data_IF_261813706588
#
_entry.id   IF_261813706588
#
_cell.length_a   1.000
_cell.length_b   1.000
_cell.length_c   1.000
_cell.angle_alpha   90.00
_cell.angle_beta   90.00
_cell.angle_gamma   90.00
#
_symmetry.space_group_name_H-M   'P 1'
#
loop_
_entity.id
_entity.type
_entity.pdbx_description
1 polymer ?
#
# COMPACT_ATOMS: atom_id res chain seq x y z
N UNK A 1 35.55 20.81 29.99
CA UNK A 1 34.66 21.48 28.56
C UNK A 1 33.61 20.98 28.41
N UNK A 2 32.39 21.38 28.93
CA UNK A 2 31.48 20.44 28.60
C UNK A 2 30.67 19.27 27.79
N UNK A 3 31.36 19.75 26.14
CA UNK A 3 30.98 18.81 25.39
C UNK A 3 31.87 17.86 25.45
N UNK A 4 32.95 17.86 25.88
CA UNK A 4 34.54 16.87 26.24
C UNK A 4 33.95 15.62 27.32
N UNK A 5 33.21 16.23 28.27
CA UNK A 5 32.59 15.72 29.65
C UNK A 5 31.35 14.89 29.43
N UNK A 6 30.54 14.53 28.09
CA UNK A 6 29.55 14.60 27.84
C UNK A 6 29.34 13.56 26.48
N UNK A 7 30.44 13.86 25.90
CA UNK A 7 30.61 13.66 24.37
C UNK A 7 31.81 13.16 24.50
N UNK A 8 31.92 10.91 23.85
CA UNK A 8 32.71 10.27 23.95
C UNK A 8 34.07 10.78 23.08
N UNK A 9 33.26 10.99 21.66
CA UNK A 9 33.77 11.06 20.32
C UNK A 9 34.41 12.63 20.49
N UNK A 10 33.53 13.81 21.21
CA UNK A 10 34.43 14.72 21.10
C UNK A 10 35.77 14.53 22.36
N UNK A 11 35.54 13.46 23.03
CA UNK A 11 36.87 13.86 24.18
C UNK A 11 37.93 13.09 23.09
N UNK A 12 37.70 11.46 22.65
CA UNK A 12 38.56 10.78 21.83
C UNK A 12 39.16 12.05 20.99
N UNK A 13 38.53 12.82 20.00
CA UNK A 13 38.75 13.86 19.27
C UNK A 13 40.06 14.23 19.65
N UNK A 14 40.06 15.51 21.27
CA UNK A 14 41.14 15.99 21.85
C UNK A 14 42.29 15.51 22.70
N UNK A 15 41.60 13.95 22.89
CA UNK A 15 42.89 13.53 23.61
C UNK A 15 43.91 13.10 22.15
N UNK A 16 43.20 12.57 20.76
CA UNK A 16 44.43 12.27 19.76
C UNK A 16 44.95 13.23 19.12
N UNK A 17 44.82 14.63 19.13
CA UNK A 17 45.14 15.83 18.72
C UNK A 17 46.68 16.44 19.40
N UNK A 18 47.72 16.31 19.39
CA UNK A 18 48.75 16.84 19.68
C UNK A 18 49.36 17.69 19.85
N UNK A 19 48.81 19.00 19.09
CA UNK A 19 48.84 20.70 19.09
C UNK A 19 48.33 21.23 20.11
N UNK A 20 48.72 22.31 20.22
CA UNK A 20 47.94 23.28 21.55
C UNK A 20 47.30 24.58 20.63
N UNK A 21 47.17 24.51 19.64
CA UNK A 21 46.31 25.65 18.98
C UNK A 21 45.22 25.35 18.30
N UNK A 22 44.53 26.35 18.52
CA UNK A 22 42.71 26.02 17.87
C UNK A 22 42.36 24.45 17.23
N UNK A 23 41.88 23.34 18.18
CA UNK A 23 41.43 22.10 17.34
C UNK A 23 39.98 22.65 17.21
N UNK A 24 40.20 22.25 15.64
CA UNK A 24 39.09 22.35 14.88
C UNK A 24 39.03 20.63 15.19
N UNK A 25 37.56 20.64 15.53
CA UNK A 25 36.83 19.36 15.11
C UNK A 25 35.69 19.06 14.06
N UNK A 26 35.71 18.59 12.89
CA UNK A 26 35.08 18.16 12.05
C UNK A 26 33.86 16.78 12.31
N UNK A 27 32.80 17.76 12.70
CA UNK A 27 31.40 17.14 12.39
C UNK A 27 30.66 17.41 11.30
N UNK A 28 31.05 17.37 10.33
CA UNK A 28 29.73 17.80 9.59
C UNK A 28 29.03 16.64 8.66
N UNK A 29 29.49 14.88 9.65
CA UNK A 29 28.19 13.99 9.03
C UNK A 29 27.49 13.42 10.48
N UNK A 30 27.25 15.02 11.02
CA UNK A 30 26.00 14.53 12.38
C UNK A 30 24.97 14.45 11.79
N UNK A 31 24.00 13.00 12.63
CA UNK A 31 23.05 12.52 11.73
C UNK A 31 21.98 13.86 12.20
N UNK A 32 21.23 14.21 11.78
CA UNK A 32 20.72 15.84 11.74
C UNK A 32 20.91 16.36 11.46
N UNK A 33 22.10 17.11 11.08
CA UNK A 33 22.67 18.18 10.86
C UNK A 33 22.96 19.23 12.13
N UNK A 34 23.45 20.37 11.73
CA UNK A 34 23.34 21.41 12.70
C UNK A 34 22.51 21.57 13.84
N UNK A 35 21.06 21.40 13.67
CA UNK A 35 20.18 21.49 15.08
C UNK A 35 20.44 20.34 15.77
N UNK A 36 20.29 19.27 15.25
CA UNK A 36 20.47 17.76 16.00
C UNK A 36 21.92 18.13 16.84
N UNK A 37 23.12 19.02 16.59
CA UNK A 37 24.33 19.04 17.32
C UNK A 37 24.01 20.48 18.32
N UNK A 38 23.21 21.18 17.84
CA UNK A 38 22.40 22.47 18.68
C UNK A 38 22.00 22.17 19.85
N UNK A 39 20.94 20.71 19.54
CA UNK A 39 20.13 20.57 20.97
C UNK A 39 21.30 19.58 21.61
N UNK A 40 22.16 18.64 21.23
CA UNK A 40 22.81 17.69 21.66
C UNK A 40 23.84 18.85 22.69
N UNK A 41 24.39 19.94 21.76
CA UNK A 41 25.40 20.82 22.74
C UNK A 41 24.67 21.86 24.10
N UNK A 42 23.13 21.56 23.92
CA UNK A 42 22.88 22.74 25.01
C UNK A 42 22.88 21.59 26.04
N UNK A 43 22.46 20.42 25.71
CA UNK A 43 22.58 19.56 26.87
C UNK A 43 23.49 19.14 27.32
N UNK A 44 24.74 19.27 26.86
CA UNK A 44 25.80 19.10 27.57
C UNK A 44 26.19 20.60 28.76
N UNK A 45 25.73 21.39 27.98
CA UNK A 45 26.45 23.03 28.88
C UNK A 45 25.07 22.84 30.16
N UNK A 46 24.31 21.76 30.09
CA UNK A 46 22.85 21.84 31.10
C UNK A 46 21.63 22.23 31.30
N UNK A 47 21.23 23.17 30.14
CA UNK A 47 20.20 23.35 29.37
C UNK A 47 19.35 22.28 29.27
N UNK A 48 18.08 22.37 29.80
CA UNK A 48 16.83 21.70 29.76
C UNK A 48 16.62 21.37 28.18
N UNK A 49 16.59 20.28 27.84
CA UNK A 49 15.59 19.80 26.97
C UNK A 49 14.64 18.85 26.73
N UNK A 50 13.70 19.50 25.94
CA UNK A 50 12.42 18.91 25.60
C UNK A 50 12.57 17.82 24.74
N UNK A 51 12.40 16.93 24.99
CA UNK A 51 12.22 15.33 24.23
C UNK A 51 11.22 15.30 24.03
N UNK A 52 10.63 14.94 22.47
CA UNK A 52 9.36 15.12 21.69
C UNK A 52 9.04 13.52 20.73
N UNK A 53 8.14 13.88 20.48
CA UNK A 53 7.81 12.18 19.19
C UNK A 53 8.62 13.31 17.80
N UNK A 54 8.59 14.23 17.70
CA UNK A 54 9.29 14.90 16.16
C UNK A 54 10.57 15.00 16.96
N UNK A 55 11.48 15.29 17.69
CA UNK A 55 13.02 15.52 17.90
C UNK A 55 13.43 14.16 18.45
N UNK A 56 13.41 12.81 18.50
CA UNK A 56 13.85 12.26 19.48
C UNK A 56 14.67 11.22 18.70
N UNK A 57 13.87 10.79 17.55
CA UNK A 57 14.81 10.37 16.10
C UNK A 57 16.08 10.74 16.02
N UNK A 58 16.12 12.22 15.66
CA UNK A 58 17.37 12.80 15.50
C UNK A 58 18.35 13.40 16.80
N UNK A 59 17.89 13.13 18.09
CA UNK A 59 17.80 12.96 19.31
C UNK A 59 19.17 11.80 19.38
N UNK A 60 18.34 10.53 19.49
CA UNK A 60 18.92 9.40 19.44
C UNK A 60 19.92 9.54 18.30
N UNK A 61 19.89 9.63 16.99
CA UNK A 61 20.86 9.17 16.27
C UNK A 61 22.31 10.27 16.38
N UNK A 62 22.29 11.26 16.38
CA UNK A 62 23.18 12.26 17.08
C UNK A 62 24.33 11.84 18.85
N UNK A 63 22.88 11.38 19.55
CA UNK A 63 23.67 10.90 20.72
C UNK A 63 24.75 9.90 20.45
N UNK A 64 23.84 8.70 19.86
CA UNK A 64 25.02 7.58 19.31
C UNK A 64 26.11 7.79 18.61
N UNK A 65 25.92 9.22 17.62
CA UNK A 65 27.31 9.42 16.82
C UNK A 65 28.05 9.98 17.57
N UNK A 66 27.76 10.53 18.24
CA UNK A 66 28.55 11.87 19.41
C UNK A 66 29.09 10.64 20.96
N UNK A 67 28.90 9.37 20.70
CA UNK A 67 29.12 9.01 21.26
C UNK A 67 29.19 9.48 23.37
N UNK A 68 27.18 9.22 23.15
CA UNK A 68 26.81 10.32 24.87
C UNK A 68 26.30 8.98 25.68
N UNK A 69 27.04 8.14 25.77
CA UNK A 69 26.53 6.47 26.60
C UNK A 69 26.24 6.92 27.82
N UNK A 70 26.19 6.36 28.94
CA UNK A 70 26.01 6.43 30.06
C UNK A 70 27.48 5.78 31.44
N UNK A 71 28.32 5.46 30.36
CA UNK A 71 29.87 4.93 30.52
C UNK A 71 30.70 6.51 30.70
N UNK A 72 30.10 7.30 29.71
CA UNK A 72 30.74 9.12 29.74
C UNK A 72 29.97 9.86 31.14
N UNK A 73 29.21 9.45 30.98
CA UNK A 73 28.55 10.44 31.82
C UNK A 73 26.80 9.61 32.93
N UNK A 74 26.68 9.94 33.42
CA UNK A 74 25.16 9.69 34.31
C UNK A 74 24.35 10.02 33.64
N UNK A 75 23.07 9.36 33.79
CA UNK A 75 22.35 9.80 32.85
C UNK A 75 22.06 10.46 31.17
N UNK A 76 22.97 10.52 30.44
CA UNK A 76 23.53 11.18 29.48
C UNK A 76 22.31 11.01 28.90
N UNK A 77 22.99 11.88 27.14
CA UNK A 77 21.34 11.62 26.17
C UNK A 77 20.87 10.54 25.53
N UNK A 78 22.15 9.54 25.16
CA UNK A 78 21.87 8.53 24.69
C UNK A 78 20.59 7.40 25.48
N UNK A 79 20.89 7.25 26.97
CA UNK A 79 19.90 6.94 27.65
C UNK A 79 18.39 7.35 28.13
N UNK A 80 18.65 8.56 28.08
CA UNK A 80 17.47 9.35 28.07
C UNK A 80 16.48 9.04 26.81
N UNK A 81 16.87 9.85 25.53
CA UNK A 81 16.58 9.28 24.42
C UNK A 81 15.40 8.25 24.34
N UNK A 82 16.27 6.92 24.50
CA UNK A 82 16.14 5.45 24.63
C UNK A 82 15.43 5.17 25.76
N UNK A 83 14.82 5.65 26.88
CA UNK A 83 14.15 5.58 27.63
C UNK A 83 12.86 6.38 27.41
N UNK A 84 12.89 7.29 26.86
CA UNK A 84 11.47 7.79 26.18
C UNK A 84 10.82 7.14 24.67
N UNK A 85 12.02 6.78 24.25
CA UNK A 85 11.49 5.54 22.79
C UNK A 85 10.31 4.46 23.52
N UNK A 86 10.97 3.46 24.61
CA UNK A 86 10.66 2.36 24.95
C UNK A 86 9.28 2.93 26.05
N UNK A 87 8.96 4.04 26.59
CA UNK A 87 7.67 4.40 27.43
C UNK A 87 6.94 4.85 26.75
N UNK A 88 7.03 6.08 25.35
CA UNK A 88 6.39 7.07 25.01
C UNK A 88 6.49 6.69 23.09
N UNK A 89 7.12 6.19 22.69
CA UNK A 89 7.22 5.70 21.28
C UNK A 89 6.53 4.87 21.27
N UNK A 90 7.21 3.56 21.92
CA UNK A 90 6.41 2.41 21.61
C UNK A 90 5.67 1.87 22.25
N UNK A 91 4.91 2.90 23.20
CA UNK A 91 3.41 2.85 23.58
C UNK A 91 2.17 3.19 23.05
N UNK A 92 2.58 3.67 21.86
CA UNK A 92 2.22 5.01 21.03
C UNK A 92 2.05 4.94 19.50
N UNK A 93 1.21 4.32 19.04
CA UNK A 93 0.93 3.97 17.57
C UNK A 93 1.28 5.28 16.74
N UNK A 94 0.43 6.66 16.84
CA UNK A 94 0.88 7.93 16.54
C UNK A 94 2.56 8.64 16.45
N UNK A 95 3.02 7.81 17.92
CA UNK A 95 4.64 8.56 17.97
C UNK A 95 5.16 7.87 17.36
N UNK A 96 4.73 6.12 17.32
CA UNK A 96 5.56 5.32 16.22
C UNK A 96 5.80 5.71 14.63
N UNK A 97 4.56 6.61 14.39
CA UNK A 97 4.25 6.89 12.90
C UNK A 97 5.50 8.14 12.68
N UNK A 98 5.09 9.30 13.90
CA UNK A 98 5.79 10.25 13.44
C UNK A 98 7.15 10.01 13.79
N UNK A 99 7.63 9.38 14.47
CA UNK A 99 9.40 8.83 14.40
C UNK A 99 9.47 8.34 13.05
N UNK A 100 8.55 6.98 12.89
CA UNK A 100 9.20 7.09 11.43
C UNK A 100 9.26 7.88 10.22
N UNK A 101 8.20 8.48 10.02
CA UNK A 101 8.69 9.91 9.13
C UNK A 101 9.83 10.91 9.46
N UNK A 102 10.23 10.89 10.42
CA UNK A 102 11.39 11.48 10.75
C UNK A 102 12.58 10.59 10.60
N UNK A 103 12.38 9.16 10.87
CA UNK A 103 13.82 8.75 10.20
C UNK A 103 14.36 8.41 8.64
N UNK A 104 13.10 9.12 8.09
CA UNK A 104 13.13 9.11 6.19
C UNK A 104 14.81 10.14 6.37
N UNK A 105 14.72 10.83 7.02
CA UNK A 105 14.87 12.21 6.92
C UNK A 105 16.79 12.22 7.02
N UNK A 106 16.61 10.85 8.43
CA UNK A 106 18.17 10.80 8.80
C UNK A 106 18.67 9.26 8.88
N UNK A 107 18.04 8.91 7.53
CA UNK A 107 18.81 7.38 6.72
C UNK A 107 20.22 7.80 6.29
N UNK A 108 21.36 6.94 6.22
CA UNK A 108 21.25 5.97 6.93
C UNK A 108 21.03 5.29 8.59
N UNK A 109 21.24 6.81 9.16
CA UNK A 109 22.04 6.70 11.10
C UNK A 109 20.56 6.03 11.75
N UNK A 110 19.63 6.35 11.23
CA UNK A 110 18.34 5.98 11.88
C UNK A 110 18.36 4.12 12.14
N UNK A 111 18.79 4.23 10.76
CA UNK A 111 18.60 2.25 10.69
C UNK A 111 19.40 1.63 11.17
N UNK A 112 21.15 2.26 11.39
CA UNK A 112 21.89 1.81 12.44
C UNK A 112 21.51 1.61 13.46
N UNK A 113 20.94 2.47 14.03
CA UNK A 113 20.87 2.56 15.30
C UNK A 113 19.05 1.81 15.71
N UNK A 114 18.70 0.95 14.58
CA UNK A 114 17.65 -0.03 15.03
C UNK A 114 16.35 0.54 15.10
N UNK A 115 16.28 1.74 15.16
CA UNK A 115 14.93 2.90 15.38
C UNK A 115 13.80 2.88 14.40
N UNK A 116 14.17 2.24 13.01
CA UNK A 116 13.19 1.92 12.09
C UNK A 116 12.52 0.48 12.82
N UNK A 117 13.08 -0.20 13.03
CA UNK A 117 12.71 -1.74 13.19
C UNK A 117 12.06 -1.54 14.70
N UNK A 118 12.65 -1.10 15.32
CA UNK A 118 11.47 -0.91 16.87
C UNK A 118 10.25 -0.43 16.54
N UNK A 119 10.77 0.60 15.49
CA UNK A 119 8.87 1.21 15.46
C UNK A 119 8.30 0.13 14.60
N UNK A 120 8.49 -0.10 13.40
CA UNK A 120 7.84 -0.61 12.70
C UNK A 120 7.30 -2.66 13.57
N UNK A 121 8.46 -2.47 14.62
CA UNK A 121 7.57 -3.99 15.39
C UNK A 121 6.95 -3.23 16.48
N UNK A 122 6.67 -2.48 16.84
CA UNK A 122 5.85 -1.70 18.02
C UNK A 122 4.69 -1.68 17.61
N UNK A 123 4.44 -1.05 16.59
CA UNK A 123 3.05 -1.05 15.44
C UNK A 123 2.34 -2.07 15.07
N UNK A 124 2.97 -2.97 14.50
CA UNK A 124 2.97 -4.77 14.33
C UNK A 124 2.42 -5.34 15.40
N UNK A 125 2.60 -5.06 16.34
CA UNK A 125 2.61 -5.61 17.96
C UNK A 125 1.62 -5.46 19.07
N UNK A 126 0.87 -4.05 18.79
CA UNK A 126 -0.01 -3.46 18.96
C UNK A 126 -1.33 -3.72 17.86
N UNK A 127 -1.11 -3.58 16.59
CA UNK A 127 -1.89 -3.73 15.80
C UNK A 127 -2.41 -5.25 15.84
N UNK A 128 -1.58 -5.28 15.80
CA UNK A 128 -2.12 -7.46 16.53
C UNK A 128 -2.96 -7.54 17.88
N UNK A 129 -2.19 -6.50 18.36
CA UNK A 129 -3.10 -6.74 19.88
C UNK A 129 -4.35 -6.16 19.95
N UNK A 130 -4.53 -5.40 19.33
CA UNK A 130 -5.77 -4.49 18.81
C UNK A 130 -6.88 -5.04 17.93
N UNK A 131 -6.25 -5.91 17.08
CA UNK A 131 -7.36 -6.99 16.12
C UNK A 131 -7.51 -8.03 17.32
N UNK A 132 -7.16 -8.80 17.94
CA UNK A 132 -7.49 -9.71 18.88
C UNK A 132 -7.93 -9.11 19.74
N UNK A 133 -8.34 -8.13 20.56
CA UNK A 133 -9.56 -7.65 21.38
C UNK A 133 -10.45 -7.30 20.86
N UNK A 134 -10.67 -6.61 19.75
CA UNK A 134 -11.75 -6.51 18.65
C UNK A 134 -12.52 -7.33 18.64
N UNK A 135 -11.60 -8.93 18.55
CA UNK A 135 -11.91 -10.03 17.58
C UNK A 135 -12.53 -10.89 19.17
N UNK A 136 -12.18 -10.37 20.47
CA UNK A 136 -12.77 -11.25 21.49
C UNK A 136 -13.84 -9.90 22.00
N UNK A 137 -14.22 -8.82 21.22
CA UNK A 137 -15.04 -8.05 21.51
C UNK A 137 -16.57 -8.21 21.13
N UNK A 138 -16.04 -9.08 19.42
CA UNK A 138 -17.19 -9.75 18.69
C UNK A 138 -17.56 -11.00 19.23
N UNK A 139 -16.70 -11.69 19.86
CA UNK A 139 -17.33 -12.88 20.03
C UNK A 139 -17.98 -13.23 21.36
N UNK A 140 -18.08 -12.24 22.40
CA UNK A 140 -18.71 -11.76 23.62
C UNK A 140 -19.98 -10.98 23.19
N UNK A 141 -19.90 -10.07 22.02
CA UNK A 141 -21.85 -9.60 21.41
C UNK A 141 -21.67 -11.18 21.13
N UNK A 142 -21.54 -11.73 20.54
CA UNK A 142 -22.12 -13.33 19.72
C UNK A 142 -22.95 -14.41 20.79
N UNK A 143 -22.46 -13.94 21.93
CA UNK A 143 -22.96 -14.69 22.92
C UNK A 143 -24.15 -14.25 23.36
N UNK A 144 -24.46 -12.38 23.49
CA UNK A 144 -25.71 -12.09 24.01
C UNK A 144 -26.26 -11.19 22.62
N UNK A 145 -27.26 -11.87 21.89
CA UNK A 145 -28.22 -11.68 20.49
C UNK A 145 -29.51 -11.43 21.87
N UNK A 146 -29.24 -10.10 21.81
CA UNK A 146 -31.03 -9.56 22.51
C UNK A 146 -30.39 -8.30 21.77
N UNK A 147 -30.75 -8.02 20.43
CA UNK A 147 -31.37 -6.23 20.13
C UNK A 147 -30.52 -5.50 20.82
N UNK A 148 -29.55 -4.73 19.93
CA UNK A 148 -29.12 -3.18 19.52
C UNK A 148 -29.08 -2.75 18.44
N UNK A 149 -29.50 -1.64 18.05
CA UNK A 149 -29.77 -0.76 16.57
C UNK A 149 -28.57 -1.02 15.60
N UNK A 150 -28.82 -1.25 14.30
CA UNK A 150 -27.95 -0.62 13.13
C UNK A 150 -27.04 0.28 13.00
N UNK A 151 -27.49 1.21 13.77
CA UNK A 151 -26.99 2.82 14.16
C UNK A 151 -25.59 3.07 14.70
N UNK A 152 -24.85 1.40 15.26
CA UNK A 152 -23.64 1.66 16.06
C UNK A 152 -22.50 0.63 15.24
N UNK A 153 -23.11 -0.09 14.00
CA UNK A 153 -22.60 -0.59 13.56
C UNK A 153 -21.30 0.34 12.95
N UNK A 154 -21.36 1.43 12.56
CA UNK A 154 -20.32 2.37 11.74
C UNK A 154 -19.57 2.65 12.80
N UNK A 155 -19.25 2.65 14.05
CA UNK A 155 -18.44 3.17 14.98
C UNK A 155 -17.15 2.16 15.41
N UNK A 156 -17.38 0.81 15.09
CA UNK A 156 -16.60 0.08 15.49
C UNK A 156 -15.67 -0.26 14.29
N UNK A 157 -15.77 -0.13 12.91
CA UNK A 157 -15.44 -0.04 11.92
C UNK A 157 -13.79 1.33 11.72
N UNK A 158 -14.49 2.61 12.15
CA UNK A 158 -13.41 3.38 11.96
C UNK A 158 -12.27 3.24 13.38
N UNK A 159 -12.52 2.76 14.10
CA UNK A 159 -11.35 2.33 15.07
C UNK A 159 -10.17 1.33 14.68
N UNK A 160 -10.53 0.83 13.46
CA UNK A 160 -9.49 0.03 13.29
C UNK A 160 -8.72 0.15 12.26
N UNK A 161 -9.13 1.16 11.49
CA UNK A 161 -8.36 1.97 10.19
C UNK A 161 -8.03 3.63 10.88
N UNK A 162 -7.86 3.90 12.00
CA UNK A 162 -7.26 5.03 12.06
C UNK A 162 -5.81 5.20 11.97
N UNK A 163 -4.90 4.31 12.41
CA UNK A 163 -3.86 4.42 11.86
C UNK A 163 -3.22 4.41 10.37
N UNK A 164 -4.17 3.42 10.02
CA UNK A 164 -3.40 3.23 8.29
C UNK A 164 -3.75 4.91 7.73
N UNK A 165 -5.32 5.72 8.08
CA UNK A 165 -4.29 7.41 7.81
C UNK A 165 -3.02 7.66 7.65
N UNK A 166 -2.32 7.29 9.16
CA UNK A 166 -0.68 7.66 9.06
C UNK A 166 0.36 7.24 8.49
N UNK A 167 -0.31 5.83 7.88
CA UNK A 167 1.06 4.91 7.46
C UNK A 167 1.20 5.95 5.80
N UNK A 168 0.24 6.35 4.89
CA UNK A 168 0.16 6.86 3.74
C UNK A 168 1.03 7.71 3.11
N UNK A 169 1.76 8.41 4.52
CA UNK A 169 3.17 9.37 4.04
C UNK A 169 4.36 8.64 4.62
N UNK A 170 4.27 7.45 4.30
CA UNK A 170 5.83 6.59 4.56
C UNK A 170 6.29 6.55 2.80
N UNK A 171 7.30 6.56 2.94
CA UNK A 171 8.13 5.47 2.12
C UNK A 171 7.78 4.43 1.72
N UNK A 172 8.34 4.03 0.83
CA UNK A 172 7.89 2.07 -0.29
C UNK A 172 8.41 1.26 0.72
N UNK A 173 9.57 1.90 1.15
CA UNK A 173 10.39 0.51 1.76
C UNK A 173 10.15 0.56 3.24
N UNK A 174 10.09 1.56 3.83
CA UNK A 174 9.52 1.38 5.49
C UNK A 174 8.43 0.71 5.74
N UNK A 175 7.03 1.07 4.35
CA UNK A 175 5.89 0.63 4.49
C UNK A 175 6.14 -0.97 4.27
N UNK A 176 7.01 -1.46 2.72
CA UNK A 176 7.18 -2.85 2.75
C UNK A 176 7.96 -3.78 3.95
N UNK A 177 8.62 -2.94 4.57
CA UNK A 177 9.37 -3.60 6.22
C UNK A 177 8.08 -3.85 7.17
N UNK A 178 7.28 -3.11 6.94
CA UNK A 178 5.94 -2.58 7.91
C UNK A 178 5.06 -3.79 8.02
N UNK A 179 5.00 -4.13 6.37
CA UNK A 179 4.17 -5.24 6.06
C UNK A 179 4.44 -6.95 5.79
N UNK A 180 5.42 -6.94 5.77
CA UNK A 180 6.20 -8.16 6.25
C UNK A 180 6.61 -8.46 7.78
N UNK A 181 6.62 -7.46 8.50
CA UNK A 181 6.08 -7.58 9.65
C UNK A 181 5.10 -8.00 10.75
N UNK A 182 3.78 -7.39 9.96
CA UNK A 182 2.62 -7.78 9.81
C UNK A 182 2.20 -9.00 9.74
N UNK A 183 2.31 -9.49 8.93
CA UNK A 183 2.90 -10.80 8.03
C UNK A 183 3.28 -12.07 9.11
N UNK A 184 4.08 -11.65 9.33
CA UNK A 184 4.86 -12.28 10.57
C UNK A 184 4.27 -12.61 11.90
N UNK A 185 3.85 -11.32 12.51
CA UNK A 185 3.30 -11.36 13.25
C UNK A 185 1.57 -11.81 13.35
N UNK A 186 1.43 -12.21 12.23
CA UNK A 186 0.05 -13.15 12.18
C UNK A 186 -1.08 -12.09 12.24
N UNK A 187 -1.05 -11.19 11.25
CA UNK A 187 -2.24 -10.14 11.08
C UNK A 187 -3.25 -10.82 10.37
N UNK A 188 -4.36 -10.86 10.84
CA UNK A 188 -5.52 -11.11 9.51
C UNK A 188 -4.92 -10.44 8.24
N UNK A 189 -5.20 -11.69 7.05
CA UNK A 189 -5.81 -11.30 5.77
C UNK A 189 -6.08 -9.38 5.24
N UNK A 190 -7.54 -9.95 5.65
CA UNK A 190 -8.33 -9.12 5.28
C UNK A 190 -8.09 -7.24 5.68
N UNK A 191 -7.40 -7.46 7.11
CA UNK A 191 -6.87 -6.01 7.64
C UNK A 191 -5.57 -5.71 6.85
N UNK A 192 -4.69 -6.41 6.72
CA UNK A 192 -3.36 -6.23 5.73
C UNK A 192 -4.06 -5.60 4.45
N UNK A 193 -4.91 -6.70 3.70
CA UNK A 193 -5.34 -5.98 2.46
C UNK A 193 -5.64 -4.67 2.51
N UNK A 194 -6.95 -4.36 3.64
CA UNK A 194 -7.13 -2.96 3.86
C UNK A 194 -6.36 -1.67 4.27
N UNK A 195 -5.48 -1.72 4.91
CA UNK A 195 -4.01 -1.22 4.56
C UNK A 195 -3.59 -1.00 3.87
N UNK A 196 -3.20 -1.89 2.77
CA UNK A 196 -2.18 -1.80 1.29
C UNK A 196 -3.86 -1.56 0.45
N UNK A 197 -4.98 -1.24 0.60
CA UNK A 197 -5.43 -0.77 -0.36
C UNK A 197 -5.78 0.63 0.29
N UNK A 198 -5.71 1.27 1.29
CA UNK A 198 -5.44 2.81 1.76
C UNK A 198 -4.38 3.62 1.46
N UNK A 199 -3.20 2.75 1.57
CA UNK A 199 -1.91 3.39 1.26
C UNK A 199 -2.31 3.56 -0.21
N UNK A 200 -2.64 2.63 -1.18
CA UNK A 200 -3.07 2.66 -2.50
C UNK A 200 -3.49 3.78 -2.87
N UNK A 201 -4.57 3.81 -2.06
CA UNK A 201 -5.77 5.19 -2.45
C UNK A 201 -5.67 6.64 -2.39
N UNK A 202 -4.40 6.66 -1.55
CA UNK A 202 -3.51 7.84 -1.24
C UNK A 202 -2.26 8.50 -2.42
N UNK A 203 -1.84 6.99 -2.45
CA UNK A 203 -0.92 7.41 -3.10
C UNK A 203 -0.89 7.44 -4.73
N UNK A 204 -1.93 6.95 -5.59
CA UNK A 204 -2.34 6.87 -6.56
C UNK A 204 -3.73 8.08 -6.65
N UNK A 205 -3.93 8.91 -5.85
CA UNK A 205 -4.70 9.70 -6.08
C UNK A 205 -3.35 11.09 -5.92
N UNK A 206 -2.71 10.80 -5.03
CA UNK A 206 -1.53 11.89 -5.62
C UNK A 206 -0.70 11.78 -6.80
N UNK A 207 -0.40 10.69 -7.28
CA UNK A 207 -0.37 9.95 -8.80
C UNK A 207 -1.08 10.91 -9.88
N UNK A 208 -2.82 11.12 -9.30
CA UNK A 208 -3.69 10.96 -10.63
C UNK A 208 -3.66 12.85 -10.54
N UNK A 209 -3.45 13.39 -9.16
CA UNK A 209 -3.09 14.54 -9.32
C UNK A 209 -2.24 15.40 -9.69
N UNK A 210 -1.20 14.62 -9.61
CA UNK A 210 -0.01 15.09 -10.36
C UNK A 210 0.08 15.08 -11.79
N UNK A 211 -0.13 14.05 -12.60
CA UNK A 211 -0.51 14.00 -14.08
C UNK A 211 -1.83 14.93 -14.32
N UNK A 212 -2.75 15.55 -13.58
CA UNK A 212 -3.47 16.54 -14.25
C UNK A 212 -3.13 17.75 -13.52
N UNK A 213 -2.42 18.09 -13.06
CA UNK A 213 -1.45 19.41 -13.09
C UNK A 213 -0.72 19.26 -14.42
N UNK A 214 -0.78 20.18 -15.62
CA UNK A 214 -0.78 20.38 -16.53
C UNK A 214 1.11 20.67 -16.36
N UNK A 215 1.70 20.53 -15.10
CA UNK A 215 2.71 20.79 -15.24
C UNK A 215 4.04 19.45 -15.74
N UNK A 216 4.86 19.64 -16.78
CA UNK A 216 5.44 18.67 -17.48
C UNK A 216 6.39 18.52 -16.13
N UNK A 217 5.97 17.12 -15.16
CA UNK A 217 7.11 16.13 -14.47
C UNK A 217 7.86 16.11 -15.30
N UNK A 218 9.17 15.90 -14.23
CA UNK A 218 10.26 15.67 -14.78
C UNK A 218 10.49 14.03 -14.95
N UNK A 219 11.23 13.46 -15.97
CA UNK A 219 11.32 11.94 -15.92
C UNK A 219 11.78 11.57 -14.74
N UNK A 220 12.82 11.76 -14.08
CA UNK A 220 13.37 11.81 -12.97
C UNK A 220 11.64 11.12 -11.75
N UNK A 221 11.00 11.88 -11.75
CA UNK A 221 9.42 12.27 -10.85
C UNK A 221 8.62 11.20 -11.61
N UNK A 222 8.79 10.71 -12.78
CA UNK A 222 7.84 10.02 -13.66
C UNK A 222 7.99 8.40 -13.36
N UNK A 223 9.74 8.41 -13.38
CA UNK A 223 10.08 7.04 -12.98
C UNK A 223 9.93 6.51 -11.69
N UNK A 224 9.82 7.80 -10.58
CA UNK A 224 10.06 7.20 -9.08
C UNK A 224 8.52 6.97 -8.87
N UNK A 225 7.30 7.39 -9.58
CA UNK A 225 5.67 7.20 -9.64
C UNK A 225 5.61 6.04 -10.35
N UNK A 226 6.66 5.82 -11.18
CA UNK A 226 6.14 4.04 -11.62
C UNK A 226 6.93 2.79 -10.98
N UNK A 227 8.09 3.53 -10.13
CA UNK A 227 8.35 2.30 -9.45
C UNK A 227 7.45 2.58 -8.09
N UNK A 228 7.12 3.46 -7.62
CA UNK A 228 5.98 3.08 -6.51
C UNK A 228 4.55 2.91 -6.84
N UNK A 229 4.11 2.52 -7.90
CA UNK A 229 3.16 2.16 -9.09
C UNK A 229 3.60 0.91 -8.71
N UNK A 230 4.81 -0.07 -8.70
CA UNK A 230 5.15 -1.43 -9.36
C UNK A 230 5.53 -1.64 -7.78
N UNK A 231 5.72 -1.08 -6.89
CA UNK A 231 6.31 -1.65 -5.40
C UNK A 231 4.78 -1.97 -5.04
N UNK A 232 3.49 -1.07 -5.09
CA UNK A 232 2.01 -1.59 -4.59
C UNK A 232 1.89 -2.30 -5.44
N UNK A 233 1.74 -2.77 -6.14
CA UNK A 233 1.20 -3.98 -7.10
C UNK A 233 1.76 -5.08 -6.87
N UNK A 234 3.05 -5.01 -6.47
CA UNK A 234 4.09 -6.59 -5.76
C UNK A 234 3.38 -6.51 -4.47
N UNK A 235 2.75 -5.35 -3.77
CA UNK A 235 2.83 -5.67 -1.88
C UNK A 235 1.41 -6.16 -2.16
N UNK A 236 0.33 -6.45 -3.15
CA UNK A 236 -0.83 -6.83 -3.03
C UNK A 236 -0.96 -8.27 -2.88
N UNK A 237 -1.91 -9.29 -2.27
CA UNK A 237 -1.82 -10.23 -2.13
C UNK A 237 -1.70 -11.38 -2.92
N UNK A 238 -0.94 -12.61 -3.43
CA UNK A 238 -1.33 -13.73 -4.31
C UNK A 238 -2.69 -14.23 -4.36
N UNK A 239 -3.05 -13.82 -5.57
CA UNK A 239 -4.28 -13.97 -6.14
C UNK A 239 -5.04 -15.30 -5.44
N UNK A 240 -5.98 -15.20 -4.41
CA UNK A 240 -6.44 -16.58 -3.91
C UNK A 240 -8.12 -15.84 -4.41
N UNK A 241 -9.05 -17.37 -4.08
CA UNK A 241 -10.45 -17.24 -4.09
C UNK A 241 -11.07 -16.55 -2.77
N UNK A 242 -10.09 -16.20 -1.95
CA UNK A 242 -10.72 -16.11 -0.55
C UNK A 242 -9.96 -14.54 0.21
N UNK A 243 -9.36 -14.05 -1.28
CA UNK A 243 -8.80 -12.59 -0.73
C UNK A 243 -9.30 -11.87 -1.86
N UNK A 244 -10.40 -11.44 -1.40
CA UNK A 244 -11.29 -10.43 -2.42
C UNK A 244 -11.06 -8.88 -2.33
N UNK A 245 -10.36 -8.10 -3.28
CA UNK A 245 -9.76 -6.91 -3.33
C UNK A 245 -11.08 -6.69 -4.10
N UNK A 246 -11.94 -5.55 -4.02
CA UNK A 246 -12.79 -5.20 -4.51
C UNK A 246 -12.33 -4.85 -6.35
N UNK A 247 -12.59 -5.41 -7.44
CA UNK A 247 -12.87 -5.07 -8.24
C UNK A 247 -12.60 -3.56 -9.06
N UNK A 248 -13.67 -2.69 -8.47
CA UNK A 248 -13.30 -1.60 -8.64
C UNK A 248 -12.03 -0.81 -8.18
N UNK A 249 -11.49 -1.35 -7.04
CA UNK A 249 -10.22 -0.68 -6.51
C UNK A 249 -9.09 -1.36 -7.84
N UNK A 250 -8.88 -2.92 -8.57
CA UNK A 250 -8.15 -3.38 -9.45
C UNK A 250 -8.78 -2.53 -10.53
N UNK A 251 -9.58 -2.33 -10.78
CA UNK A 251 -9.81 -1.54 -12.39
C UNK A 251 -9.69 -0.07 -11.93
N UNK A 252 -9.87 0.83 -10.80
CA UNK A 252 -8.84 2.20 -10.69
C UNK A 252 -7.35 1.80 -10.68
N UNK A 253 -6.71 1.12 -10.15
CA UNK A 253 -5.23 0.74 -10.32
C UNK A 253 -4.95 0.90 -11.81
N UNK A 254 -5.91 -0.38 -12.69
CA UNK A 254 -5.17 -0.32 -13.77
C UNK A 254 -5.78 0.80 -15.03
N UNK A 255 -6.47 1.77 -14.44
CA UNK A 255 -6.68 2.89 -14.80
C UNK A 255 -5.45 3.83 -14.98
N UNK A 256 -5.03 3.97 -13.99
CA UNK A 256 -3.99 4.43 -12.94
C UNK A 256 -2.53 3.92 -13.99
N UNK A 257 -2.50 2.49 -14.18
CA UNK A 257 -0.99 1.98 -14.84
C UNK A 257 -1.01 2.48 -16.24
N UNK A 258 -2.35 2.74 -16.55
CA UNK A 258 -2.39 3.46 -18.16
C UNK A 258 -1.77 5.18 -17.99
N UNK A 259 -2.09 5.35 -17.09
CA UNK A 259 -2.23 6.98 -17.32
C UNK A 259 0.03 7.19 -16.82
N UNK A 260 0.52 5.95 -16.40
CA UNK A 260 1.82 6.41 -15.30
C UNK A 260 2.66 5.78 -16.51
N UNK A 261 2.16 4.88 -17.27
CA UNK A 261 2.56 4.35 -18.94
C UNK A 261 3.45 3.45 -17.78
N UNK A 262 2.82 2.15 -17.06
CA UNK A 262 3.76 1.38 -16.20
C UNK A 262 3.86 -0.25 -16.59
N UNK A 263 5.38 -0.35 -16.60
CA UNK A 263 5.58 -1.65 -17.17
C UNK A 263 4.56 -3.15 -17.53
N UNK A 264 4.73 -3.92 -18.50
CA UNK A 264 3.52 -4.81 -18.82
C UNK A 264 3.33 -5.66 -17.64
N UNK A 265 4.63 -6.60 -17.08
CA UNK A 265 3.92 -7.38 -15.58
C UNK A 265 3.05 -6.96 -14.77
N UNK A 266 2.85 -5.90 -14.11
CA UNK A 266 1.84 -5.21 -13.46
C UNK A 266 0.87 -4.98 -14.04
N UNK A 267 0.49 -4.91 -15.35
CA UNK A 267 -0.60 -5.11 -15.93
C UNK A 267 -1.36 -6.34 -16.32
N UNK A 268 -0.53 -7.04 -16.52
CA UNK A 268 -0.65 -8.29 -16.52
C UNK A 268 -0.78 -8.67 -15.10
N UNK A 269 -0.28 -8.85 -14.39
CA UNK A 269 -0.76 -9.23 -12.92
C UNK A 269 -2.03 -8.76 -12.78
N UNK A 270 -2.36 -7.54 -13.14
CA UNK A 270 -4.02 -7.08 -12.82
C UNK A 270 -4.85 -7.16 -13.23
N UNK A 271 -4.57 -7.50 -14.64
CA UNK A 271 -5.74 -7.97 -16.09
C UNK A 271 -5.90 -9.70 -14.93
N UNK A 272 -5.10 -10.32 -14.66
CA UNK A 272 -5.69 -11.90 -14.04
C UNK A 272 -6.07 -11.87 -13.29
N UNK A 273 -6.17 -10.90 -11.96
CA UNK A 273 -7.07 -10.84 -11.05
C UNK A 273 -8.15 -9.91 -11.03
N UNK A 274 -8.36 -9.29 -12.07
CA UNK A 274 -9.58 -9.22 -12.82
C UNK A 274 -10.39 -10.35 -13.51
N UNK A 275 -9.87 -10.86 -13.89
CA UNK A 275 -9.87 -12.08 -15.05
C UNK A 275 -10.26 -13.37 -13.43
N UNK A 276 -10.09 -13.09 -12.55
CA UNK A 276 -10.40 -14.07 -11.37
C UNK A 276 -11.49 -14.51 -10.67
N UNK A 277 -12.14 -12.81 -10.66
CA UNK A 277 -13.00 -12.08 -9.94
C UNK A 277 -14.27 -11.47 -10.80
N UNK A 278 -14.20 -11.79 -11.90
CA UNK A 278 -15.04 -11.19 -13.02
C UNK A 278 -16.58 -11.07 -13.35
N UNK A 279 -16.99 -11.95 -12.36
CA UNK A 279 -18.11 -12.30 -11.85
C UNK A 279 -18.96 -11.57 -10.74
N UNK A 280 -17.82 -10.83 -10.03
CA UNK A 280 -18.48 -9.72 -9.45
C UNK A 280 -18.07 -7.99 -9.69
N UNK A 281 -18.15 -8.09 -10.99
CA UNK A 281 -17.32 -6.95 -12.01
C UNK A 281 -18.99 -6.33 -12.24
N UNK A 282 -18.52 -4.90 -12.66
CA UNK A 282 -19.85 -3.89 -12.79
C UNK A 282 -19.37 -3.31 -14.25
N UNK A 283 -19.94 -3.03 -15.22
CA UNK A 283 -19.23 -2.27 -16.58
C UNK A 283 -18.28 -1.72 -16.31
N UNK A 284 -18.44 -0.64 -15.45
CA UNK A 284 -17.96 0.74 -15.07
C UNK A 284 -16.41 0.30 -14.58
N UNK A 285 -16.10 -1.51 -14.33
CA UNK A 285 -14.96 -1.40 -14.12
C UNK A 285 -14.36 -2.37 -15.37
N UNK A 286 -14.91 -2.59 -16.52
CA UNK A 286 -14.11 -3.26 -17.28
C UNK A 286 -14.39 -2.33 -18.38
N UNK A 287 -14.69 -0.65 -18.42
CA UNK A 287 -14.83 0.06 -19.42
C UNK A 287 -13.16 0.64 -18.81
N UNK A 288 -11.88 0.58 -19.64
CA UNK A 288 -10.82 0.97 -19.36
C UNK A 288 -10.89 1.84 -20.03
N UNK A 289 -10.36 3.44 -20.18
CA UNK A 289 -10.03 4.86 -21.30
C UNK A 289 -9.06 3.99 -21.70
N UNK A 290 -8.67 4.58 -23.27
CA UNK A 290 -7.75 3.99 -24.05
C UNK A 290 -6.99 5.42 -23.51
N UNK A 291 -5.21 5.08 -23.42
CA UNK A 291 -4.27 6.29 -23.00
C UNK A 291 -4.21 6.66 -24.15
N UNK A 292 -4.46 7.56 -25.20
CA UNK A 292 -4.26 8.61 -25.98
C UNK A 292 -4.67 10.28 -25.54
N UNK A 293 -4.00 10.81 -25.38
CA UNK A 293 -3.16 12.30 -25.80
C UNK A 293 -4.43 12.97 -26.62
N UNK A 294 -5.64 13.69 -25.98
CA UNK A 294 -6.56 14.95 -26.89
C UNK A 294 -7.31 14.07 -27.64
N UNK A 295 -8.40 13.98 -27.17
CA UNK A 295 -9.86 13.50 -28.13
C UNK A 295 -9.96 13.14 -29.47
N UNK A 296 -8.83 11.97 -29.45
CA UNK A 296 -8.58 10.60 -30.72
C UNK A 296 -8.88 9.59 -29.90
N UNK A 297 -10.26 8.93 -30.52
CA UNK A 297 -10.31 7.44 -30.73
C UNK A 297 -8.88 6.50 -30.67
N UNK A 298 -9.26 5.10 -30.26
CA UNK A 298 -10.40 4.59 -29.22
C UNK A 298 -10.91 5.53 -28.01
N UNK A 299 -11.77 5.04 -27.54
CA UNK A 299 -12.50 5.38 -26.00
C UNK A 299 -12.40 4.71 -25.58
N UNK A 300 -11.92 3.40 -25.39
CA UNK A 300 -11.94 2.53 -24.73
C UNK A 300 -11.10 1.30 -24.95
N UNK A 301 -9.96 1.16 -24.77
CA UNK A 301 -8.88 0.15 -24.45
C UNK A 301 -9.66 -1.86 -24.77
N UNK A 302 -10.28 -2.16 -26.12
CA UNK A 302 -10.86 -3.23 -26.45
C UNK A 302 -10.30 -4.67 -25.63
N UNK A 303 -8.56 -4.44 -26.05
CA UNK A 303 -7.84 -5.73 -26.09
C UNK A 303 -7.84 -5.60 -24.76
N UNK A 304 -7.57 -5.11 -23.41
CA UNK A 304 -7.63 -5.23 -22.19
C UNK A 304 -8.69 -5.34 -22.05
N UNK A 305 -10.19 -5.70 -22.41
CA UNK A 305 -10.98 -6.59 -21.83
C UNK A 305 -11.04 -7.66 -22.59
N UNK A 306 -10.89 -8.02 -23.90
CA UNK A 306 -10.77 -8.97 -24.43
C UNK A 306 -9.53 -10.06 -23.20
N UNK A 307 -8.37 -9.36 -23.13
CA UNK A 307 -7.54 -10.58 -22.44
C UNK A 307 -8.07 -11.21 -20.73
N UNK A 308 -8.91 -10.04 -20.67
CA UNK A 308 -9.05 -10.18 -19.32
C UNK A 308 -10.49 -11.34 -18.98
N UNK A 309 -11.28 -11.36 -20.26
CA UNK A 309 -12.34 -12.10 -20.37
C UNK A 309 -11.48 -13.65 -20.76
N UNK A 310 -10.93 -13.31 -21.99
CA UNK A 310 -10.30 -14.75 -22.12
C UNK A 310 -9.65 -15.36 -20.71
N UNK A 311 -8.87 -14.67 -20.22
CA UNK A 311 -8.21 -14.80 -18.50
C UNK A 311 -8.90 -15.85 -17.63
N UNK A 312 -10.86 -15.38 -17.41
CA UNK A 312 -12.03 -15.66 -17.19
C UNK A 312 -12.11 -17.05 -17.42
N UNK A 313 -12.24 -17.03 -18.95
CA UNK A 313 -12.68 -18.37 -19.51
C UNK A 313 -11.50 -19.61 -19.16
N UNK A 314 -10.31 -19.10 -19.92
CA UNK A 314 -9.16 -20.24 -19.14
C UNK A 314 -8.98 -20.53 -18.17
N UNK A 315 -9.10 -19.65 -17.02
CA UNK A 315 -8.98 -20.28 -15.41
C UNK A 315 -10.79 -21.32 -15.20
N UNK A 316 -11.43 -21.04 -15.98
CA UNK A 316 -12.68 -21.89 -15.73
C UNK A 316 -12.95 -22.87 -16.42
N UNK A 317 -11.86 -23.24 -17.56
CA UNK A 317 -11.46 -24.25 -17.94
C UNK A 317 -10.93 -25.40 -17.11
N UNK A 318 -9.71 -24.92 -16.58
CA UNK A 318 -8.54 -25.38 -15.83
C UNK A 318 -9.38 -25.84 -14.47
N UNK A 319 -10.48 -25.02 -14.15
CA UNK A 319 -10.83 -25.45 -13.26
C UNK A 319 -11.76 -26.79 -13.56
N UNK A 320 -12.37 -26.72 -14.30
CA UNK A 320 -13.37 -27.89 -15.19
C UNK A 320 -12.14 -29.13 -15.10
N UNK A 321 -11.07 -28.97 -15.63
CA UNK A 321 -10.27 -30.53 -15.42
C UNK A 321 -9.43 -31.00 -14.16
N UNK A 322 -9.60 -29.91 -13.90
CA UNK A 322 -9.20 -30.12 -12.08
C UNK A 322 -9.77 -31.24 -11.24
N UNK A 323 -11.76 -29.98 -11.32
CA UNK A 323 -12.15 -31.01 -10.43
C UNK A 323 -12.96 -32.49 -11.22
N UNK A 324 -12.88 -32.94 -12.50
CA UNK A 324 -12.90 -34.02 -13.09
C UNK A 324 -12.81 -34.81 -12.55
N UNK A 325 -11.48 -35.59 -11.26
CA UNK A 325 -11.08 -36.22 -10.61
C UNK A 325 -11.71 -36.35 -9.11
N UNK A 326 -12.52 -35.52 -8.87
CA UNK A 326 -13.62 -35.86 -7.59
C UNK A 326 -15.33 -35.84 -8.09
N UNK A 327 -15.64 -36.47 -8.32
CA UNK A 327 -17.10 -36.61 -8.39
C UNK A 327 -18.16 -36.35 -6.85
N UNK A 328 -18.83 -35.98 -7.15
CA UNK A 328 -19.68 -35.50 -5.91
C UNK A 328 -19.89 -33.75 -5.20
N UNK A 329 -20.50 -33.14 -5.84
CA UNK A 329 -21.46 -31.76 -5.32
C UNK A 329 -22.19 -31.60 -6.66
N UNK A 330 -22.97 -31.81 -6.58
CA UNK A 330 -24.85 -31.19 -7.41
C UNK A 330 -24.20 -29.33 -7.16
N UNK A 331 -23.83 -28.59 -5.93
CA UNK A 331 -24.05 -27.05 -5.30
C UNK A 331 -22.81 -26.68 -5.72
N UNK A 332 -21.98 -26.99 -6.53
CA UNK A 332 -20.84 -26.59 -7.09
C UNK A 332 -21.17 -25.80 -8.73
N UNK A 333 -22.10 -27.41 -8.90
CA UNK A 333 -22.30 -26.80 -10.58
C UNK A 333 -23.57 -25.80 -10.78
N UNK A 334 -23.90 -25.33 -9.86
CA UNK A 334 -25.39 -24.37 -9.30
C UNK A 334 -24.36 -22.81 -9.57
N UNK A 335 -23.55 -22.88 -9.03
CA UNK A 335 -22.65 -21.74 -8.53
C UNK A 335 -21.71 -21.24 -9.68
N UNK A 336 -21.31 -22.57 -10.31
CA UNK A 336 -20.16 -22.22 -11.95
C UNK A 336 -21.04 -22.19 -13.05
N UNK A 337 -22.52 -22.55 -13.30
CA UNK A 337 -23.73 -21.80 -13.84
C UNK A 337 -23.58 -20.08 -13.96
N UNK A 338 -24.07 -20.11 -12.25
CA UNK A 338 -24.50 -18.91 -11.81
C UNK A 338 -23.38 -17.60 -12.64
N UNK A 339 -22.04 -18.48 -12.07
CA UNK A 339 -21.21 -16.91 -12.19
C UNK A 339 -20.87 -16.80 -13.53
N UNK A 340 -20.86 -17.98 -14.84
CA UNK A 340 -20.69 -17.81 -15.94
C UNK A 340 -21.90 -17.09 -16.75
N UNK A 341 -23.04 -17.13 -16.14
CA UNK A 341 -24.47 -16.36 -16.56
C UNK A 341 -24.44 -15.21 -15.97
N UNK A 342 -23.86 -14.48 -14.84
CA UNK A 342 -23.50 -13.42 -15.05
C UNK A 342 -22.08 -12.70 -15.89
N UNK A 343 -21.01 -13.30 -16.33
CA UNK A 343 -19.88 -12.70 -17.28
C UNK A 343 -20.95 -12.92 -18.53
N UNK A 344 -21.50 -13.85 -19.18
CA UNK A 344 -22.31 -13.85 -20.30
C UNK A 344 -23.32 -12.00 -20.35
N UNK A 345 -23.78 -11.93 -19.12
CA UNK A 345 -24.60 -10.51 -19.01
C UNK A 345 -23.80 -9.46 -19.15
N UNK A 346 -22.81 -9.15 -18.60
CA UNK A 346 -21.97 -8.18 -18.52
C UNK A 346 -21.05 -8.07 -19.34
N UNK A 347 -20.47 -9.00 -20.46
CA UNK A 347 -19.89 -9.04 -21.62
C UNK A 347 -20.95 -8.39 -22.93
N UNK A 348 -22.56 -8.78 -22.82
CA UNK A 348 -23.29 -8.14 -23.81
C UNK A 348 -23.35 -7.00 -23.36
N UNK A 349 -23.04 -6.45 -22.11
CA UNK A 349 -23.68 -5.43 -21.51
C UNK A 349 -22.17 -4.36 -22.49
N UNK A 350 -21.00 -4.72 -22.20
CA UNK A 350 -19.98 -4.20 -22.42
C UNK A 350 -19.68 -4.01 -24.12
N UNK A 351 -20.55 -5.07 -24.63
CA UNK A 351 -20.35 -5.14 -26.04
C UNK A 351 -21.67 -4.15 -26.56
N UNK A 352 -22.73 -4.01 -26.05
CA UNK A 352 -23.43 -2.86 -26.19
C UNK A 352 -22.94 -1.31 -25.75
N UNK A 353 -22.16 -1.15 -25.29
CA UNK A 353 -21.67 -0.21 -24.87
C UNK A 353 -20.03 0.33 -25.60
N UNK A 354 -19.54 -0.47 -26.23
CA UNK A 354 -18.41 -0.48 -27.05
C UNK A 354 -18.88 -0.49 -28.75
N UNK A 355 -20.11 -1.30 -29.08
CA UNK A 355 -20.45 -0.72 -30.34
C UNK A 355 -20.88 0.32 -30.35
N UNK A 356 -21.65 1.25 -29.79
CA UNK A 356 -21.76 3.03 -29.90
C UNK A 356 -20.31 3.41 -30.36
N UNK A 357 -19.15 3.22 -30.29
CA UNK A 357 -17.38 3.37 -30.54
C UNK A 357 -17.34 3.52 -31.51
N UNK A 358 -17.49 4.43 -32.53
CA UNK A 358 -16.69 4.90 -34.44
C UNK A 358 -15.20 4.21 -34.17
N UNK A 359 -14.87 3.65 -33.51
CA UNK A 359 -13.37 3.45 -33.75
C UNK A 359 -12.76 2.03 -33.68
N UNK A 360 -14.39 1.38 -33.67
CA UNK A 360 -14.17 -0.19 -33.70
C UNK A 360 -14.69 -1.03 -34.72
N UNK A 361 -13.01 -1.55 -35.10
CA UNK A 361 -13.26 -2.41 -36.53
C UNK A 361 -13.93 -3.91 -35.97
N UNK A 362 -14.96 -3.83 -37.24
CA UNK A 362 -15.47 -4.88 -37.43
C UNK A 362 -14.98 -6.31 -37.04
N UNK A 363 -13.50 -6.32 -37.43
CA UNK A 363 -12.88 -7.61 -37.11
C UNK A 363 -12.86 -7.78 -35.20
N UNK A 364 -12.34 -6.81 -34.97
CA UNK A 364 -12.57 -6.63 -33.19
C UNK A 364 -13.67 -6.66 -32.69
N UNK A 365 -14.73 -6.18 -32.81
CA UNK A 365 -15.95 -6.56 -32.67
C UNK A 365 -16.35 -7.74 -32.55
N UNK A 366 -16.02 -8.81 -34.16
CA UNK A 366 -16.47 -10.29 -34.05
C UNK A 366 -15.60 -10.57 -32.99
N UNK A 367 -14.35 -10.46 -32.78
CA UNK A 367 -13.16 -11.35 -32.07
C UNK A 367 -14.28 -11.46 -30.72
N UNK A 368 -14.27 -9.98 -30.17
CA UNK A 368 -15.07 -10.32 -28.61
C UNK A 368 -16.72 -10.69 -28.54
N UNK A 369 -17.17 -11.01 -30.05
CA UNK A 369 -18.72 -11.63 -29.51
C UNK A 369 -18.03 -13.24 -29.74
N UNK A 370 -16.91 -14.00 -30.25
CA UNK A 370 -16.83 -14.96 -30.65
C UNK A 370 -16.06 -15.68 -29.58
N UNK A 371 -15.50 -14.85 -28.07
CA UNK A 371 -14.69 -14.83 -27.20
C UNK A 371 -15.61 -15.65 -26.05
N UNK A 372 -17.08 -15.59 -26.11
CA UNK A 372 -17.91 -16.44 -25.27
C UNK A 372 -18.49 -17.89 -26.02
N UNK A 373 -18.13 -18.92 -25.39
CA UNK A 373 -18.92 -20.43 -25.72
C UNK A 373 -20.45 -20.34 -25.97
N UNK A 374 -20.90 -21.17 -26.96
CA UNK A 374 -22.35 -21.18 -27.31
C UNK A 374 -22.93 -21.58 -26.25
N UNK A 375 -22.45 -22.40 -24.94
CA UNK A 375 -23.00 -23.07 -24.30
C UNK A 375 -23.09 -21.46 -22.83
N UNK A 376 -22.50 -20.92 -22.93
CA UNK A 376 -22.51 -20.10 -21.94
C UNK A 376 -23.35 -18.31 -22.06
N UNK A 377 -24.32 -18.64 -22.73
CA UNK A 377 -25.37 -17.27 -24.08
C UNK A 377 -26.75 -18.38 -23.34
N UNK A 378 -27.22 -17.72 -22.33
CA UNK A 378 -28.77 -18.56 -22.14
C UNK A 378 -29.44 -17.59 -22.42
N UNK A 379 -29.10 -16.15 -22.99
CA UNK A 379 -29.89 -15.19 -23.79
C UNK A 379 -29.14 -14.91 -24.12
N UNK A 380 -29.67 -14.27 -25.89
CA UNK A 380 -28.94 -13.76 -26.99
C UNK A 380 -29.60 -12.13 -27.06
N UNK A 381 -30.69 -11.78 -26.23
CA UNK A 381 -30.63 -10.44 -26.65
C UNK A 381 -30.10 -9.08 -26.58
N UNK A 382 -29.54 -9.26 -25.59
CA UNK A 382 -28.52 -8.49 -25.47
C UNK A 382 -27.22 -8.43 -26.85
N UNK A 383 -27.02 -9.55 -26.92
CA UNK A 383 -26.02 -9.47 -28.19
C UNK A 383 -26.46 -9.13 -29.65
N UNK A 384 -28.10 -9.33 -29.92
CA UNK A 384 -28.47 -8.38 -30.95
C UNK A 384 -28.83 -7.45 -30.55
N UNK A 385 -29.12 -6.55 -29.78
CA UNK A 385 -29.02 -5.50 -29.48
C UNK A 385 -27.77 -4.62 -29.63
N UNK A 386 -26.62 -5.38 -29.30
CA UNK A 386 -25.08 -4.86 -29.63
C UNK A 386 -24.60 -4.51 -31.06
N UNK A 387 -25.58 -6.33 -31.62
CA UNK A 387 -25.51 -6.01 -32.81
C UNK A 387 -25.77 -4.99 -34.09
N UNK A 388 -27.22 -4.72 -33.94
CA UNK A 388 -27.90 -3.75 -34.33
C UNK A 388 -27.63 -2.09 -33.78
N UNK A 389 -26.79 -2.17 -32.75
CA UNK A 389 -26.27 -0.50 -32.10
C UNK A 389 -24.80 -0.60 -33.17
N UNK A 390 -24.14 -1.91 -33.27
CA UNK A 390 -23.14 -1.46 -34.28
C UNK A 390 -22.79 -1.44 -35.77
N UNK A 391 -24.33 -1.85 -36.53
CA UNK A 391 -24.53 -1.85 -37.53
C UNK A 391 -25.24 -0.20 -37.92
N UNK A 392 -25.29 0.26 -37.17
CA UNK A 392 -25.83 1.98 -37.57
C UNK A 392 -24.87 2.80 -37.47
#
# INVERSE_FOLDING_TARGET
FPLASQSGRIRKALTQQKEPKVSRIDLSDIPGGADAFELAAKFCYGVSIEITASNVAMLKCAATYLEMTEEIGKDNLDSRTERYITEVVVTNIQNSITVLRQCEYLLPAADDVKLISRCITSIASKACKEELSSGLLKLERNSSIKKMNEKQLTVSTNKSEWWAKGLTGLSISIFQRLLSTLKSKGLKQDTINKIIMHYAHNSLFSIRTSFSSKDRLSEAELQKQKNLFEAIVGLLPAASKTNIIPLGFLSGLLKTCLIVDAISPSRMQLEKRMGMQLHHAVLDDILIPANLDNNKLPRFDTDVAQRIFTIFLNLNEEGKENNRLYDESDSIMDLEHSTMTKVSRLMDDYLTEVAGDPSLSCSKFLALVELLPSHARTLHDGLYRAIDIFLK
#
